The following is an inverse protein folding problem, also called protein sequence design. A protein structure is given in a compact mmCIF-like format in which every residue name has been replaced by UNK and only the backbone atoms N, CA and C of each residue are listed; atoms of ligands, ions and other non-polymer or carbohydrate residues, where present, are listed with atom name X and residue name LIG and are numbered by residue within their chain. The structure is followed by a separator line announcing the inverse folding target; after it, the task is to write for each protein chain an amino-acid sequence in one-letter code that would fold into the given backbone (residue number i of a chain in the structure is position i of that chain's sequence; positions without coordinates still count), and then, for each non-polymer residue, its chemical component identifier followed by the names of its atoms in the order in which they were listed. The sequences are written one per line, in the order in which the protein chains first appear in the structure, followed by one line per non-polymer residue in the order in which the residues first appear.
data_IF_504206556619
#
_entry.id   IF_504206556619
#
_cell.length_a   1.000
_cell.length_b   1.000
_cell.length_c   1.000
_cell.angle_alpha   90.00
_cell.angle_beta   90.00
_cell.angle_gamma   90.00
#
_symmetry.space_group_name_H-M   'P 1'
#
loop_
_entity.id
_entity.type
_entity.pdbx_description
1 polymer ?
#
# COMPACT_ATOMS: atom_id res chain seq x y z
N UNK A 1 12.30 -2.33 -2.25
CA UNK A 1 12.94 -1.15 -1.29
C UNK A 1 12.05 -1.54 -0.44
N UNK A 2 12.39 -0.95 0.96
CA UNK A 2 11.84 -1.10 2.47
C UNK A 2 10.43 -0.85 2.60
N UNK A 3 9.43 -1.74 3.73
CA UNK A 3 8.39 -1.70 3.86
C UNK A 3 7.40 -0.29 3.72
N UNK A 4 8.20 0.81 4.55
CA UNK A 4 7.70 1.91 5.23
C UNK A 4 7.96 3.07 3.56
N UNK A 5 9.01 2.75 2.59
CA UNK A 5 9.31 3.52 1.09
C UNK A 5 7.71 3.23 0.51
N UNK A 6 8.04 2.23 0.29
CA UNK A 6 7.14 1.20 -0.75
C UNK A 6 5.47 1.72 -0.25
N UNK A 7 5.57 1.31 0.71
CA UNK A 7 3.91 2.05 1.18
C UNK A 7 3.82 3.07 1.09
N UNK A 8 5.07 4.08 0.93
CA UNK A 8 5.07 5.56 1.17
C UNK A 8 4.67 5.88 0.16
N UNK A 9 5.11 5.59 -1.49
CA UNK A 9 4.98 5.91 -2.92
C UNK A 9 3.53 5.24 -3.26
N UNK A 10 3.44 4.40 -2.83
CA UNK A 10 1.98 3.79 -3.31
C UNK A 10 0.72 4.59 -2.50
N UNK A 11 0.81 5.22 -1.20
CA UNK A 11 -0.05 6.44 -0.58
C UNK A 11 0.09 7.54 -1.77
N UNK A 12 1.24 7.97 -2.06
CA UNK A 12 1.58 8.95 -3.06
C UNK A 12 1.07 9.21 -4.52
N UNK A 13 1.02 7.63 -4.90
CA UNK A 13 0.28 7.41 -6.55
C UNK A 13 -1.03 7.69 -5.98
N UNK A 14 -1.64 6.59 -5.23
CA UNK A 14 -2.55 7.01 -4.78
C UNK A 14 -3.76 7.85 -4.79
N UNK A 15 -3.24 9.00 -4.13
CA UNK A 15 -3.52 10.73 -4.40
C UNK A 15 -3.30 11.26 -5.62
N UNK A 16 -2.27 11.03 -6.07
CA UNK A 16 -1.99 11.49 -7.66
C UNK A 16 -3.02 10.77 -8.61
N UNK A 17 -3.77 9.81 -8.18
CA UNK A 17 -5.09 8.90 -9.20
C UNK A 17 -5.87 10.03 -9.02
N UNK A 18 -6.69 10.44 -7.53
CA UNK A 18 -7.34 10.95 -6.98
C UNK A 18 -7.59 12.93 -7.42
N UNK A 19 -6.29 12.61 -7.47
CA UNK A 19 -5.91 14.59 -8.16
C UNK A 19 -6.09 14.49 -10.15
N UNK A 20 -5.87 13.05 -10.77
CA UNK A 20 -5.72 13.15 -11.74
C UNK A 20 -7.68 13.10 -12.41
N UNK A 21 -8.00 12.16 -11.62
CA UNK A 21 -9.65 11.91 -11.55
C UNK A 21 -10.69 13.34 -11.47
N UNK A 22 -10.49 14.24 -10.41
CA UNK A 22 -10.65 15.19 -10.02
C UNK A 22 -10.71 16.60 -11.80
N UNK A 23 -9.04 16.36 -12.09
CA UNK A 23 -8.93 17.41 -13.56
C UNK A 23 -9.66 16.71 -14.87
N UNK A 24 -9.83 15.78 -14.49
CA UNK A 24 -9.95 14.78 -15.75
C UNK A 24 -11.87 15.11 -15.85
N UNK A 25 -12.39 15.26 -15.09
CA UNK A 25 -13.54 15.66 -14.95
C UNK A 25 -13.69 17.37 -14.83
N UNK A 26 -12.73 18.21 -14.81
CA UNK A 26 -12.95 19.35 -15.51
C UNK A 26 -12.16 19.76 -17.03
N UNK A 27 -12.43 18.38 -17.28
CA UNK A 27 -11.61 18.54 -19.04
C UNK A 27 -10.40 18.78 -18.92
N UNK A 28 -9.42 19.28 -17.88
CA UNK A 28 -8.14 19.36 -17.31
C UNK A 28 -7.21 18.39 -17.88
N UNK A 29 -6.99 17.54 -18.03
CA UNK A 29 -6.48 16.55 -18.58
C UNK A 29 -7.26 14.84 -19.47
N UNK A 30 -6.78 14.55 -20.23
CA UNK A 30 -7.47 13.57 -20.78
C UNK A 30 -7.47 12.00 -19.80
N UNK A 31 -8.42 11.13 -20.50
CA UNK A 31 -8.37 9.95 -19.67
C UNK A 31 -7.35 9.29 -20.16
N UNK A 32 -6.01 9.28 -20.95
CA UNK A 32 -4.60 8.64 -21.23
C UNK A 32 -4.11 9.42 -20.01
N UNK A 33 -3.57 10.14 -19.51
CA UNK A 33 -3.31 10.28 -18.34
C UNK A 33 -4.07 9.77 -16.66
N UNK A 34 -5.05 10.37 -16.56
CA UNK A 34 -5.88 9.20 -15.79
C UNK A 34 -4.95 7.60 -15.57
N UNK A 35 -5.52 7.08 -17.10
CA UNK A 35 -4.77 5.47 -17.05
C UNK A 35 -3.22 5.50 -16.87
N UNK A 36 -2.46 6.68 -17.08
CA UNK A 36 -1.19 6.12 -17.01
C UNK A 36 -0.63 6.73 -15.56
N UNK A 37 -1.59 7.27 -14.65
CA UNK A 37 -1.39 7.53 -13.36
C UNK A 37 -2.26 6.18 -12.45
N UNK A 38 -3.17 5.70 -12.98
CA UNK A 38 -3.17 4.02 -12.66
C UNK A 38 -2.24 3.27 -12.67
N UNK A 39 -1.44 3.38 -13.75
CA UNK A 39 -0.30 2.05 -14.29
C UNK A 39 0.81 2.52 -13.54
N UNK A 40 0.76 3.65 -12.75
CA UNK A 40 1.73 4.15 -11.18
C UNK A 40 1.01 3.19 -9.93
N UNK A 41 0.08 3.44 -9.77
CA UNK A 41 -0.51 2.61 -8.61
C UNK A 41 -0.05 1.36 -8.61
N UNK A 42 -0.72 0.64 -9.94
CA UNK A 42 -0.47 -0.86 -10.19
C UNK A 42 0.90 -1.12 -10.08
N UNK A 43 2.02 -0.32 -10.36
CA UNK A 43 3.82 -0.54 -9.80
C UNK A 43 3.95 -0.27 -8.93
N UNK A 44 3.40 0.56 -8.04
CA UNK A 44 3.71 0.84 -6.54
C UNK A 44 3.02 -0.21 -5.29
N UNK A 45 1.58 -0.84 -5.85
CA UNK A 45 1.04 -1.74 -5.37
C UNK A 45 1.63 -2.98 -5.87
N UNK A 46 2.39 -3.32 -6.53
CA UNK A 46 3.37 -4.53 -6.51
C UNK A 46 4.42 -4.36 -6.20
N UNK A 47 5.21 -3.45 -6.05
CA UNK A 47 6.40 -3.06 -5.23
C UNK A 47 6.51 -3.14 -3.96
N UNK A 48 5.05 -3.17 -3.23
CA UNK A 48 4.81 -3.22 -1.70
C UNK A 48 4.47 -4.42 -1.24
N UNK A 49 3.90 -5.37 -2.25
CA UNK A 49 3.76 -6.64 -1.76
C UNK A 49 5.02 -7.12 -2.30
N UNK A 50 5.92 -6.68 -2.77
CA UNK A 50 6.93 -7.83 -2.56
C UNK A 50 8.34 -7.21 -1.54
N UNK A 51 7.89 -6.03 -0.95
CA UNK A 51 8.62 -5.73 0.69
C UNK A 51 7.67 -6.73 1.19
N UNK A 52 6.45 -6.90 1.57
CA UNK A 52 6.10 -7.39 2.25
C UNK A 52 6.41 -8.76 2.06
N UNK A 53 6.28 -9.37 1.43
CA UNK A 53 6.73 -10.45 0.75
C UNK A 53 7.96 -11.35 2.07
N UNK A 54 9.22 -10.53 1.93
CA UNK A 54 10.49 -10.70 2.88
C UNK A 54 10.27 -10.67 4.16
N UNK A 55 8.86 -10.09 4.75
CA UNK A 55 8.59 -10.63 5.93
C UNK A 55 7.54 -11.30 6.51
N UNK A 56 7.53 -12.09 5.41
CA UNK A 56 6.09 -13.27 5.20
C UNK A 56 4.70 -13.10 6.01
N UNK A 57 4.24 -11.61 5.27
CA UNK A 57 3.07 -10.89 6.23
C UNK A 57 2.38 -11.09 4.90
N UNK A 58 0.94 -12.37 5.51
CA UNK A 58 0.01 -12.30 3.95
C UNK A 58 -0.58 -10.67 3.83
N UNK A 59 -1.34 -10.71 2.79
CA UNK A 59 -1.41 -9.39 1.79
C UNK A 59 -2.96 -9.71 1.31
N UNK A 60 -3.32 -10.87 0.94
CA UNK A 60 -4.27 -11.75 0.30
C UNK A 60 -5.60 -10.74 0.42
N UNK A 61 -5.88 -10.00 1.51
CA UNK A 61 -6.90 -8.93 2.12
C UNK A 61 -6.90 -7.98 0.77
N UNK A 62 -5.74 -7.47 0.25
CA UNK A 62 -5.45 -6.02 -0.71
C UNK A 62 -5.34 -6.76 -2.00
N UNK A 63 -5.84 -7.76 -2.51
CA UNK A 63 -5.28 -8.31 -3.55
C UNK A 63 -6.38 -8.26 -4.86
N UNK A 64 -7.26 -7.93 -4.62
CA UNK A 64 -8.37 -7.28 -5.28
C UNK A 64 -8.72 -5.81 -5.34
N UNK A 65 -7.93 -5.17 -4.56
CA UNK A 65 -8.02 -3.33 -4.76
C UNK A 65 -7.66 -3.11 -6.20
N UNK A 66 -6.66 -3.49 -7.05
CA UNK A 66 -6.30 -3.28 -8.23
C UNK A 66 -7.27 -3.56 -9.22
N UNK A 67 -7.62 -4.77 -9.59
CA UNK A 67 -8.89 -5.23 -10.21
C UNK A 67 -10.23 -3.97 -9.67
N UNK A 68 -10.83 -4.17 -8.45
CA UNK A 68 -11.83 -3.16 -7.92
C UNK A 68 -11.70 -1.68 -8.42
N UNK A 69 -10.54 -1.09 -8.66
CA UNK A 69 -10.06 0.14 -8.91
C UNK A 69 -10.19 0.28 -10.64
N UNK A 70 -9.54 -0.82 -10.95
CA UNK A 70 -9.50 -0.85 -12.80
C UNK A 70 -11.80 -1.08 -13.05
N UNK A 71 -12.23 -1.39 -12.50
CA UNK A 71 -13.58 -1.54 -12.76
C UNK A 71 -14.23 -0.66 -12.61
N UNK A 72 -13.86 0.36 -11.26
CA UNK A 72 -14.59 1.71 -11.72
C UNK A 72 -14.02 2.49 -12.78
N UNK A 73 -12.68 2.61 -12.66
CA UNK A 73 -12.25 3.66 -13.45
C UNK A 73 -12.41 2.86 -14.80
N UNK A 74 -12.43 2.04 -15.25
CA UNK A 74 -12.97 1.63 -17.06
C UNK A 74 -14.82 2.29 -17.01
N UNK A 75 -15.39 1.93 -16.22
CA UNK A 75 -16.74 2.58 -16.28
C UNK A 75 -17.23 4.26 -15.89
N UNK A 76 -16.11 4.95 -15.33
CA UNK A 76 -16.27 6.17 -15.26
C UNK A 76 -15.50 6.86 -15.93
N UNK A 77 -14.13 6.60 -17.35
CA UNK A 77 -13.66 7.18 -18.19
C UNK A 77 -14.79 6.63 -19.25
N UNK A 78 -15.25 5.66 -19.23
CA UNK A 78 -16.21 5.57 -20.46
C UNK A 78 -17.37 6.74 -20.83
N UNK A 79 -17.42 7.60 -19.65
CA UNK A 79 -18.42 8.41 -19.85
C UNK A 79 -17.86 9.52 -20.40
N UNK A 80 -19.07 10.81 -20.66
CA UNK A 80 -18.42 12.18 -20.91
C UNK A 80 -17.70 12.73 -20.12
N UNK A 81 -16.27 13.13 -19.93
CA UNK A 81 -15.62 13.68 -18.63
C UNK A 81 -16.46 15.17 -18.06
N UNK A 82 -17.19 14.71 -16.88
CA UNK A 82 -18.42 16.63 -16.81
C UNK A 82 -17.54 15.91 -14.87
N UNK A 83 -18.37 16.93 -13.97
CA UNK A 83 -18.41 16.94 -13.05
C UNK A 83 -19.24 16.05 -11.90
N UNK A 84 -20.40 15.41 -12.95
CA UNK A 84 -21.62 15.22 -12.77
C UNK A 84 -20.95 13.37 -12.43
N UNK A 85 -20.32 13.02 -13.87
CA UNK A 85 -19.81 11.69 -14.19
C UNK A 85 -18.53 11.22 -12.50
N UNK A 86 -18.03 12.37 -12.02
CA UNK A 86 -17.16 12.09 -11.13
C UNK A 86 -17.76 12.14 -9.95
N UNK A 87 -19.19 12.90 -9.44
CA UNK A 87 -20.13 12.94 -8.30
C UNK A 87 -20.86 11.17 -8.26
N UNK A 88 -20.57 10.58 -8.96
CA UNK A 88 -21.35 9.14 -9.43
C UNK A 88 -20.57 8.20 -8.98
N UNK A 89 -19.08 8.10 -9.70
CA UNK A 89 -17.79 6.95 -9.17
C UNK A 89 -16.80 7.56 -8.03
N UNK A 90 -16.95 8.47 -7.89
CA UNK A 90 -16.48 9.09 -6.87
C UNK A 90 -15.88 8.44 -5.37
N UNK A 91 -17.46 8.05 -4.55
CA UNK A 91 -17.63 7.19 -3.67
C UNK A 91 -16.91 5.96 -3.37
N UNK A 92 -17.09 5.15 -4.85
CA UNK A 92 -16.66 3.63 -5.40
C UNK A 92 -15.01 3.98 -4.88
N UNK A 93 -14.58 4.81 -5.46
CA UNK A 93 -13.50 4.89 -5.75
C UNK A 93 -12.76 5.42 -4.02
N UNK A 94 -13.65 6.16 -3.75
CA UNK A 94 -12.82 6.48 -2.24
C UNK A 94 -13.31 5.35 -1.17
N UNK A 95 -13.95 4.20 -1.41
CA UNK A 95 -14.41 2.95 -0.75
C UNK A 95 -13.45 2.47 -0.84
N UNK A 96 -12.60 2.43 -2.01
CA UNK A 96 -11.64 1.35 -2.26
C UNK A 96 -10.33 1.84 -2.00
N UNK A 97 -9.56 3.22 -2.42
CA UNK A 97 -8.61 3.62 -1.19
C UNK A 97 -9.17 3.38 -0.10
N UNK A 98 -10.20 3.90 0.87
CA UNK A 98 -10.25 3.34 1.91
C UNK A 98 -10.13 1.83 2.84
N UNK A 99 -10.76 0.84 2.16
CA UNK A 99 -10.17 -0.24 2.21
C UNK A 99 -8.50 -0.49 2.21
N UNK A 100 -8.09 0.22 1.22
CA UNK A 100 -6.65 0.01 0.80
C UNK A 100 -5.92 0.15 2.55
N UNK A 101 -5.97 1.72 2.68
CA UNK A 101 -5.63 2.49 3.90
C UNK A 101 -5.80 2.06 4.73
N UNK A 102 -6.32 1.00 5.24
CA UNK A 102 -7.20 0.25 6.51
C UNK A 102 -6.44 -0.73 6.37
N UNK A 103 -6.47 -1.41 5.29
CA UNK A 103 -5.65 -2.74 5.52
C UNK A 103 -4.34 -2.86 5.77
N UNK A 104 -3.82 -1.29 4.85
CA UNK A 104 -1.91 -1.39 4.95
C UNK A 104 -1.87 -0.94 6.56
N UNK A 105 -2.74 -0.01 6.95
CA UNK A 105 -2.60 0.32 8.29
C UNK A 105 -2.24 -0.81 9.24
N UNK A 106 -3.25 -2.48 9.26
CA UNK A 106 -3.51 -3.43 10.00
C UNK A 106 -2.32 -3.87 9.48
N UNK A 107 -1.64 -4.31 8.37
CA UNK A 107 -0.43 -5.01 8.50
C UNK A 107 1.14 -3.93 8.56
N UNK A 108 0.74 -2.76 8.03
CA UNK A 108 1.97 -1.86 9.17
C UNK A 108 2.56 -2.51 10.06
N UNK A 109 1.14 -2.44 11.46
CA UNK A 109 1.00 -2.49 12.88
C UNK A 109 1.44 -3.89 12.84
N UNK A 110 1.85 -4.74 12.21
CA UNK A 110 1.88 -6.71 12.18
C UNK A 110 3.38 -6.31 12.04
N UNK A 111 3.55 -5.74 10.67
CA UNK A 111 5.20 -5.84 10.24
C UNK A 111 5.95 -4.81 11.39
N UNK A 112 5.65 -3.48 12.72
CA UNK A 112 6.30 -3.50 13.80
C UNK A 112 6.31 -4.15 14.48
N UNK A 113 5.71 -5.18 14.66
CA UNK A 113 5.52 -6.42 15.76
C UNK A 113 6.55 -7.13 15.36
N UNK A 114 6.45 -7.33 14.46
CA UNK A 114 7.92 -8.72 13.64
C UNK A 114 8.62 -8.44 13.90
N UNK A 115 8.77 -7.19 12.97
CA UNK A 115 10.47 -6.67 13.02
C UNK A 115 10.82 -6.08 14.18
N UNK A 116 10.27 -5.62 15.12
CA UNK A 116 10.84 -5.17 16.57
C UNK A 116 10.76 -6.32 17.76
N UNK A 117 10.33 -7.58 16.91
CA UNK A 117 10.60 -8.80 17.54
C UNK A 117 11.65 -9.77 17.30
N UNK A 118 12.75 -8.98 16.30
CA UNK A 118 14.24 -9.67 16.10
C UNK A 118 14.57 -9.86 17.40
N UNK A 119 15.64 -11.10 17.44
CA UNK A 119 15.27 -11.58 18.86
C UNK A 119 16.85 -11.24 19.79
N UNK A 120 16.36 -10.76 20.53
CA UNK A 120 17.32 -10.25 21.62
C UNK A 120 17.57 -11.84 22.16
N UNK A 121 17.91 -12.10 21.98
CA UNK A 121 18.61 -13.74 22.09
C UNK A 121 19.79 -14.36 21.62
N UNK A 122 20.55 -14.02 21.43
CA UNK A 122 22.04 -14.69 21.95
C UNK A 122 23.55 -13.40 22.34
N UNK A 123 23.14 -13.83 24.14
CA UNK A 123 24.06 -13.18 24.57
C UNK A 123 24.24 -13.91 26.16
N UNK A 124 23.49 -14.72 26.45
CA UNK A 124 23.71 -15.52 27.71
C UNK A 124 23.57 -16.81 27.96
N UNK A 125 24.73 -17.84 27.19
CA UNK A 125 25.13 -18.88 27.45
C UNK A 125 26.66 -18.89 27.59
N UNK A 126 27.38 -17.90 28.73
CA UNK A 126 28.88 -18.56 28.94
C UNK A 126 29.34 -17.72 30.27
N UNK A 127 28.45 -18.24 31.17
CA UNK A 127 28.63 -17.47 32.59
C UNK A 127 28.44 -18.59 33.23
N UNK A 128 29.36 -19.81 33.55
CA UNK A 128 29.77 -20.83 34.50
C UNK A 128 30.85 -21.64 34.56
N UNK A 129 31.66 -21.69 35.13
CA UNK A 129 31.83 -21.08 37.21
C UNK A 129 33.53 -21.13 37.20
N UNK A 130 33.59 -20.28 37.75
CA UNK A 130 33.41 -20.11 39.06
C UNK A 130 34.51 -20.96 39.88
N UNK A 131 35.08 -20.60 40.81
CA UNK A 131 35.57 -21.31 41.86
C UNK A 131 36.89 -21.98 42.21
N UNK A 132 38.45 -20.83 42.43
CA UNK A 132 39.03 -20.66 44.09
C UNK A 132 39.23 -21.87 44.32
N UNK A 133 40.70 -22.09 44.88
CA UNK A 133 41.45 -21.55 46.23
C UNK A 133 42.30 -23.15 46.56
N UNK A 134 42.95 -22.58 47.15
CA UNK A 134 44.23 -23.25 48.11
C UNK A 134 44.77 -24.52 47.65
N UNK A 135 46.18 -25.10 47.79
CA UNK A 135 47.44 -24.27 48.23
C UNK A 135 48.97 -24.42 47.85
#
# INVERSE_FOLDING_TARGET
GDVPTAVGNLLVATKGLEAALRQWGEQRVSENEVSDTYVVVGTEFNNMITAFAQHQIDLSEIHTVPTDLRNVLESCLGEEPSPHALAEYMPDVRQIVWDLLWALRAKRDLWKRAAGAAPAAVSAISAGGGGRGYL
#
